data_IF_455327333450
#
_entry.id   IF_455327333450
#
_cell.length_a   1.000
_cell.length_b   1.000
_cell.length_c   1.000
_cell.angle_alpha   90.00
_cell.angle_beta   90.00
_cell.angle_gamma   90.00
#
_symmetry.space_group_name_H-M   'P 1'
#
loop_
_entity.id
_entity.type
_entity.pdbx_description
1 polymer ?
#
# COMPACT_ATOMS: atom_id res chain seq x y z
N UNK A 1 -1.61 4.50 22.42
CA UNK A 1 -1.71 3.29 22.90
C UNK A 1 -0.93 2.84 23.50
N UNK A 2 -0.79 3.31 24.32
CA UNK A 2 0.67 3.48 25.23
C UNK A 2 0.28 3.16 26.91
N UNK A 3 0.25 1.82 26.47
CA UNK A 3 0.43 0.97 27.68
C UNK A 3 1.95 0.69 28.29
N UNK A 4 2.77 1.26 29.34
CA UNK A 4 3.83 1.01 29.61
C UNK A 4 3.87 -0.41 29.72
N UNK A 5 3.60 -1.35 29.09
CA UNK A 5 3.89 -3.19 29.04
C UNK A 5 5.14 -3.12 29.77
N UNK A 6 5.59 -3.81 30.76
CA UNK A 6 6.66 -4.43 31.37
C UNK A 6 7.64 -4.85 30.46
N UNK A 7 8.73 -4.56 29.84
CA UNK A 7 9.40 -5.58 28.78
C UNK A 7 9.76 -6.87 29.47
N UNK A 8 9.86 -7.16 30.43
CA UNK A 8 9.92 -8.33 31.01
C UNK A 8 9.21 -9.33 30.36
N UNK A 9 7.71 -8.71 30.59
CA UNK A 9 6.80 -9.47 29.61
C UNK A 9 6.93 -10.09 28.61
N UNK A 10 7.11 -9.43 27.69
CA UNK A 10 7.68 -9.51 26.54
C UNK A 10 8.81 -10.17 25.75
N UNK A 11 8.43 -11.40 24.99
CA UNK A 11 9.45 -12.45 24.54
C UNK A 11 10.59 -12.15 23.90
N UNK A 12 11.80 -12.46 24.38
CA UNK A 12 12.72 -11.53 23.77
C UNK A 12 12.98 -12.03 21.80
N UNK A 13 12.74 -13.60 21.84
CA UNK A 13 12.50 -14.00 20.30
C UNK A 13 11.23 -14.25 20.04
N UNK A 14 10.24 -13.26 19.26
CA UNK A 14 8.59 -13.63 19.15
C UNK A 14 9.03 -14.49 17.60
N UNK A 15 8.47 -15.72 17.81
CA UNK A 15 8.65 -17.03 16.38
C UNK A 15 7.13 -16.48 15.46
N UNK A 16 6.02 -16.09 16.57
CA UNK A 16 4.69 -15.80 15.34
C UNK A 16 5.35 -13.88 14.84
N UNK A 17 4.21 -13.92 13.73
CA UNK A 17 4.21 -12.51 12.78
C UNK A 17 3.92 -12.02 13.84
N UNK A 18 2.44 -11.84 14.11
CA UNK A 18 2.07 -10.98 14.55
C UNK A 18 3.05 -10.29 15.81
N UNK A 19 3.72 -11.04 16.95
CA UNK A 19 4.75 -11.03 18.02
C UNK A 19 5.42 -10.11 17.39
N UNK A 20 6.25 -10.59 16.22
CA UNK A 20 7.24 -9.73 15.67
C UNK A 20 6.83 -8.24 15.46
N UNK A 21 5.86 -8.33 14.74
CA UNK A 21 4.96 -7.24 14.38
C UNK A 21 4.99 -5.64 15.63
N UNK A 22 4.58 -6.74 16.88
CA UNK A 22 4.72 -6.01 18.32
C UNK A 22 5.54 -5.43 18.55
N UNK A 23 6.45 -6.08 18.27
CA UNK A 23 8.10 -6.05 18.94
C UNK A 23 8.32 -5.02 18.14
N UNK A 24 8.11 -4.28 16.66
CA UNK A 24 9.15 -3.71 15.96
C UNK A 24 9.08 -1.88 16.59
N UNK A 25 10.02 -1.23 17.00
CA UNK A 25 10.38 -0.23 17.59
C UNK A 25 9.49 0.64 16.94
N UNK A 26 8.83 0.86 16.50
CA UNK A 26 7.59 1.76 15.19
C UNK A 26 8.28 3.32 15.56
N UNK A 27 8.20 3.65 17.05
CA UNK A 27 8.45 4.98 17.14
C UNK A 27 10.15 5.18 17.15
N UNK A 28 10.81 4.77 17.53
CA UNK A 28 12.29 4.99 16.97
C UNK A 28 12.08 4.64 15.62
N UNK A 29 11.75 4.29 14.91
CA UNK A 29 12.05 4.25 13.70
C UNK A 29 11.57 5.60 12.80
N UNK A 30 10.14 6.47 13.19
CA UNK A 30 9.85 7.30 12.81
C UNK A 30 10.33 8.62 13.32
N UNK A 31 11.50 8.29 14.26
CA UNK A 31 12.02 9.16 15.05
C UNK A 31 13.52 9.57 14.24
N UNK A 32 14.13 8.79 14.03
CA UNK A 32 15.75 8.76 13.50
C UNK A 32 15.92 8.04 12.06
N UNK A 33 14.95 7.55 11.68
CA UNK A 33 14.67 7.03 10.04
C UNK A 33 13.88 8.10 9.22
N UNK A 34 14.39 9.42 8.59
CA UNK A 34 13.60 10.19 8.00
C UNK A 34 13.04 9.35 6.82
N UNK A 35 13.35 8.90 5.73
CA UNK A 35 13.16 7.62 4.94
C UNK A 35 11.82 7.26 5.16
N UNK A 36 11.81 6.55 6.26
CA UNK A 36 10.08 6.11 6.74
C UNK A 36 9.03 6.69 6.81
N UNK A 37 9.57 8.29 7.21
CA UNK A 37 8.21 9.20 7.28
C UNK A 37 8.23 9.66 6.30
N UNK A 38 8.87 10.35 5.34
CA UNK A 38 8.75 10.84 4.44
C UNK A 38 8.27 9.92 3.30
N UNK A 39 8.43 8.24 2.90
CA UNK A 39 7.71 7.44 2.32
C UNK A 39 5.86 6.96 2.78
N UNK A 40 5.75 6.85 4.36
CA UNK A 40 4.63 7.11 4.22
C UNK A 40 4.19 8.41 4.13
N UNK A 41 4.55 9.71 4.42
CA UNK A 41 3.76 10.55 3.92
C UNK A 41 3.57 10.62 2.50
N UNK A 42 4.79 10.25 1.55
CA UNK A 42 4.26 10.38 0.27
C UNK A 42 3.16 9.15 -0.31
N UNK A 43 3.18 7.95 0.34
CA UNK A 43 2.04 7.11 0.29
C UNK A 43 0.60 7.61 0.70
N UNK A 44 0.87 8.45 1.99
CA UNK A 44 -0.53 9.10 1.70
C UNK A 44 -1.01 9.97 0.88
N UNK A 45 -0.29 11.07 0.43
CA UNK A 45 -0.13 11.99 -0.28
C UNK A 45 -0.75 11.98 -1.70
N UNK A 46 -0.01 10.43 -1.79
CA UNK A 46 -0.76 9.75 -3.18
C UNK A 46 -1.53 8.93 -3.30
N UNK A 47 -2.10 8.46 -2.34
CA UNK A 47 -3.50 7.93 -2.25
C UNK A 47 -4.67 8.30 -2.89
N UNK A 48 -4.91 9.34 -2.50
CA UNK A 48 -6.44 10.15 -3.22
C UNK A 48 -6.10 10.47 -4.55
N UNK A 49 -4.89 10.61 -5.34
CA UNK A 49 -4.68 10.66 -6.49
C UNK A 49 -4.71 9.36 -6.99
N UNK A 50 -3.84 8.23 -6.70
CA UNK A 50 -4.21 7.17 -7.19
C UNK A 50 -5.33 6.17 -7.08
N UNK A 51 -6.61 7.26 -6.04
CA UNK A 51 -7.84 6.28 -6.40
C UNK A 51 -8.78 7.31 -7.31
N UNK A 52 -8.12 8.81 -7.93
CA UNK A 52 -8.80 9.49 -8.46
C UNK A 52 -8.73 8.61 -10.07
N UNK A 53 -7.13 8.51 -10.13
CA UNK A 53 -7.07 7.53 -11.82
C UNK A 53 -7.95 6.85 -11.93
N UNK A 54 -7.80 5.71 -10.56
CA UNK A 54 -8.43 4.13 -10.79
C UNK A 54 -9.87 4.26 -11.39
N UNK A 55 -10.54 5.43 -10.67
CA UNK A 55 -12.06 5.61 -10.78
C UNK A 55 -12.01 5.88 -12.52
N UNK A 56 -11.26 6.85 -12.98
CA UNK A 56 -11.06 7.08 -14.27
C UNK A 56 -11.07 6.44 -15.31
N UNK A 57 -9.89 5.35 -14.76
CA UNK A 57 -9.31 4.28 -15.65
C UNK A 57 -10.64 3.20 -15.65
N UNK A 58 -11.40 2.85 -14.55
CA UNK A 58 -12.26 2.15 -14.62
C UNK A 58 -14.03 2.45 -14.92
N UNK A 59 -14.11 3.93 -15.83
CA UNK A 59 -15.26 4.41 -16.36
C UNK A 59 -15.92 3.30 -17.30
N UNK A 60 -16.97 3.41 -17.27
CA UNK A 60 -17.77 2.17 -17.93
C UNK A 60 -17.28 2.45 -19.47
N UNK A 61 -17.26 3.96 -19.95
CA UNK A 61 -16.76 4.23 -21.42
C UNK A 61 -15.40 3.92 -21.97
N UNK A 62 -14.42 3.68 -20.41
CA UNK A 62 -13.01 3.59 -21.00
C UNK A 62 -13.13 2.07 -21.06
N UNK A 63 -13.42 1.18 -20.29
CA UNK A 63 -13.84 -0.07 -20.12
C UNK A 63 -14.21 -0.59 -21.53
N UNK A 64 -15.19 -0.18 -21.78
CA UNK A 64 -16.37 -0.28 -23.35
C UNK A 64 -15.42 -0.24 -24.82
N UNK A 65 -14.09 1.10 -24.59
CA UNK A 65 -13.54 0.87 -25.77
C UNK A 65 -11.74 0.04 -25.56
N UNK A 66 -11.83 -0.29 -24.53
CA UNK A 66 -10.91 -0.95 -24.26
C UNK A 66 -11.17 -2.33 -24.62
N UNK A 67 -12.78 -2.88 -24.87
CA UNK A 67 -13.18 -4.36 -24.59
C UNK A 67 -13.24 -3.83 -26.08
N UNK A 68 -13.47 -2.91 -27.00
CA UNK A 68 -13.73 -2.88 -28.56
C UNK A 68 -12.14 -2.67 -29.30
N UNK A 69 -11.10 -2.30 -28.71
CA UNK A 69 -9.71 -2.18 -29.19
C UNK A 69 -9.59 -3.66 -29.11
N UNK A 70 -9.22 -4.63 -27.86
CA UNK A 70 -8.95 -5.68 -27.59
C UNK A 70 -9.74 -6.44 -28.68
N UNK A 71 -10.94 -6.42 -28.90
CA UNK A 71 -11.75 -7.15 -30.10
C UNK A 71 -11.52 -7.30 -31.41
N UNK A 72 -10.51 -5.83 -31.47
CA UNK A 72 -9.78 -5.65 -33.21
C UNK A 72 -8.87 -6.04 -32.96
N UNK A 73 -7.97 -6.18 -32.13
CA UNK A 73 -6.56 -6.70 -31.78
C UNK A 73 -6.81 -8.42 -31.78
N UNK A 74 -7.89 -9.08 -31.23
CA UNK A 74 -7.84 -10.33 -31.53
C UNK A 74 -8.57 -11.08 -32.63
N UNK A 75 -9.29 -10.35 -33.10
CA UNK A 75 -10.14 -10.79 -34.53
C UNK A 75 -8.74 -10.35 -35.89
N UNK A 76 -7.79 -10.00 -35.71
CA UNK A 76 -6.61 -9.58 -36.71
C UNK A 76 -7.51 -8.70 -37.34
N UNK A 77 -8.00 -7.78 -37.35
CA UNK A 77 -8.63 -6.49 -38.19
C UNK A 77 -7.31 -5.16 -37.80
N UNK A 78 -7.11 -5.86 -37.06
CA UNK A 78 -5.66 -4.64 -36.80
C UNK A 78 -3.98 -4.73 -37.71
N UNK A 79 -4.01 -4.89 -38.88
CA UNK A 79 -3.07 -5.69 -39.51
C UNK A 79 -3.66 -4.95 -41.23
#
# INVERSE_FOLDING_TARGET
>A
MDANVPKDRMMKYPYTWTAKLQMFPYKYYWKHAWMTKYWCIGLLCTVPIYWKIGRMVNSPENVEKWREIRRKEFSGESH
#
